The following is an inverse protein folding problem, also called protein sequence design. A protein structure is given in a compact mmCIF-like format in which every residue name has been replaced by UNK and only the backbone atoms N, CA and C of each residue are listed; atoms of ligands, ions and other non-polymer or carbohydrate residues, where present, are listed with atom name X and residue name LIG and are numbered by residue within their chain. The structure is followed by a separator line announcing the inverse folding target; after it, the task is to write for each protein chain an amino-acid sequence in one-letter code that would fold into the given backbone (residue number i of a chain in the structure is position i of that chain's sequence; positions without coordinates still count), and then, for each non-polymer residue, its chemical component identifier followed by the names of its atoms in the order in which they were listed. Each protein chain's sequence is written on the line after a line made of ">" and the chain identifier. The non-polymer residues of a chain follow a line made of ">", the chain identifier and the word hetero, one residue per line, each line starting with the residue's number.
data_IF_034602774570
#
_entry.id   IF_034602774570
#
_cell.length_a   1.000
_cell.length_b   1.000
_cell.length_c   1.000
_cell.angle_alpha   90.00
_cell.angle_beta   90.00
_cell.angle_gamma   90.00
#
_symmetry.space_group_name_H-M   'P 1'
#
loop_
_entity.id
_entity.type
_entity.pdbx_description
1 polymer ?
#
# COMPACT_ATOMS: atom_id res chain seq x y z
N UNK A 1 9.93 -39.82 -32.88
CA UNK A 1 9.25 -39.94 -34.65
C UNK A 1 8.01 -39.19 -34.21
N UNK A 2 7.99 -38.02 -34.34
CA UNK A 2 6.87 -36.96 -34.71
C UNK A 2 7.29 -36.24 -34.78
N UNK A 3 6.98 -35.34 -35.27
CA UNK A 3 7.53 -33.58 -35.56
C UNK A 3 5.98 -33.00 -36.08
N UNK A 4 5.70 -32.00 -35.69
CA UNK A 4 4.55 -30.88 -35.36
C UNK A 4 5.49 -29.65 -35.48
N UNK A 5 4.43 -29.39 -37.09
CA UNK A 5 5.38 -27.82 -37.54
C UNK A 5 4.23 -27.09 -37.45
N UNK A 6 4.99 -25.72 -36.88
CA UNK A 6 4.05 -24.68 -36.59
C UNK A 6 4.00 -23.73 -37.68
N UNK A 7 3.23 -23.23 -38.67
CA UNK A 7 3.00 -22.89 -39.65
C UNK A 7 3.21 -20.88 -39.39
N UNK A 8 4.23 -20.22 -39.69
CA UNK A 8 3.86 -18.70 -40.34
C UNK A 8 3.36 -18.29 -41.43
N UNK A 9 2.21 -17.55 -41.23
CA UNK A 9 1.33 -17.16 -42.31
C UNK A 9 1.71 -14.95 -42.33
N UNK A 10 2.63 -15.04 -43.21
CA UNK A 10 2.88 -13.68 -43.83
C UNK A 10 1.97 -13.88 -44.93
N UNK A 11 1.03 -12.59 -44.80
CA UNK A 11 0.15 -12.04 -45.88
C UNK A 11 1.06 -10.73 -46.39
N UNK A 12 1.31 -10.96 -47.84
CA UNK A 12 1.92 -9.72 -48.40
C UNK A 12 0.84 -9.48 -49.36
N UNK A 13 0.44 -8.46 -49.43
CA UNK A 13 -0.18 -7.59 -50.44
C UNK A 13 0.26 -6.22 -50.60
N UNK A 14 0.46 -5.96 -51.80
CA UNK A 14 0.38 -5.88 -53.64
C UNK A 14 -0.07 -3.92 -53.42
N UNK A 15 1.10 -3.09 -54.36
CA UNK A 15 0.75 -2.02 -54.80
C UNK A 15 0.04 -2.25 -55.75
N UNK A 16 -1.47 -0.94 -55.65
CA UNK A 16 -1.80 -0.74 -57.05
C UNK A 16 -1.68 1.12 -57.28
N UNK A 17 -0.95 0.89 -58.67
CA UNK A 17 -0.61 2.86 -58.48
C UNK A 17 -1.87 3.59 -59.62
N UNK A 18 -2.21 4.65 -59.93
CA UNK A 18 -2.58 5.61 -60.88
C UNK A 18 -3.95 5.97 -60.71
N UNK A 19 -4.08 7.45 -60.79
CA UNK A 19 -3.83 8.02 -61.83
C UNK A 19 -4.63 9.54 -62.00
N UNK A 20 -3.24 10.69 -62.39
CA UNK A 20 -3.79 11.66 -62.79
C UNK A 20 -4.67 12.11 -62.63
N UNK A 21 -5.56 13.32 -62.28
CA UNK A 21 -6.51 14.40 -63.28
C UNK A 21 -5.87 16.03 -62.52
N UNK A 22 -5.33 16.39 -63.21
CA UNK A 22 -5.12 17.80 -63.21
C UNK A 22 -6.45 19.03 -63.64
N UNK A 23 -6.89 19.41 -62.75
CA UNK A 23 -8.04 20.41 -63.21
C UNK A 23 -7.56 22.28 -62.41
N UNK A 24 -7.48 22.76 -62.96
CA UNK A 24 -6.93 24.29 -62.94
C UNK A 24 -7.90 24.92 -62.68
N UNK A 25 -7.22 26.07 -61.42
CA UNK A 25 -7.84 26.99 -60.85
C UNK A 25 -9.50 27.74 -61.19
N UNK A 26 -10.12 28.59 -59.61
CA UNK A 26 -9.35 30.05 -60.12
C UNK A 26 -8.95 30.57 -58.62
N UNK A 27 -7.83 31.95 -58.92
CA UNK A 27 -7.65 32.81 -57.82
C UNK A 27 -8.98 33.09 -57.51
N UNK A 28 -9.17 33.23 -56.04
CA UNK A 28 -10.02 33.95 -55.35
C UNK A 28 -9.70 34.38 -54.01
N UNK A 29 -9.76 35.73 -53.82
CA UNK A 29 -9.49 36.15 -52.58
C UNK A 29 -9.99 35.69 -50.65
N UNK A 30 -9.12 35.23 -50.12
CA UNK A 30 -9.19 35.26 -48.55
C UNK A 30 -8.53 35.47 -47.92
N UNK A 31 -8.70 36.70 -47.65
CA UNK A 31 -9.69 37.30 -46.12
C UNK A 31 -9.01 36.82 -44.95
N UNK A 32 -8.36 36.89 -44.67
CA UNK A 32 -7.65 37.54 -43.14
C UNK A 32 -8.63 37.36 -42.08
N UNK A 33 -8.95 35.85 -41.63
CA UNK A 33 -10.15 35.87 -40.63
C UNK A 33 -9.00 34.47 -39.36
N UNK A 34 -8.10 34.52 -39.43
CA UNK A 34 -7.33 33.68 -38.16
C UNK A 34 -5.89 34.45 -37.77
N UNK A 35 -6.26 35.78 -37.67
CA UNK A 35 -5.33 36.26 -36.57
C UNK A 35 -5.91 36.82 -35.08
N UNK A 36 -7.23 36.36 -34.82
CA UNK A 36 -7.53 36.82 -33.44
C UNK A 36 -8.37 36.24 -32.59
N UNK A 37 -8.31 34.87 -32.94
CA UNK A 37 -8.55 33.94 -32.11
C UNK A 37 -7.74 33.27 -30.75
N UNK A 38 -6.01 33.48 -31.97
CA UNK A 38 -5.02 33.09 -31.36
C UNK A 38 -4.38 34.32 -30.30
N UNK A 39 -4.62 35.11 -30.57
CA UNK A 39 -4.08 36.29 -29.43
C UNK A 39 -5.52 36.27 -28.22
N UNK A 40 -6.47 35.80 -28.01
CA UNK A 40 -7.20 35.71 -27.56
C UNK A 40 -6.76 34.60 -26.34
N UNK A 41 -6.78 33.41 -26.39
CA UNK A 41 -5.79 32.27 -25.89
C UNK A 41 -4.74 32.82 -24.93
N UNK A 42 -3.70 33.46 -25.91
CA UNK A 42 -2.54 33.82 -25.29
C UNK A 42 -2.59 34.75 -23.91
N UNK A 43 -3.86 35.70 -23.95
CA UNK A 43 -4.33 36.48 -22.79
C UNK A 43 -4.96 36.24 -21.97
N UNK A 44 -5.63 35.36 -21.76
CA UNK A 44 -6.44 34.18 -20.43
C UNK A 44 -4.93 33.85 -19.82
N UNK A 45 -4.12 33.05 -20.18
CA UNK A 45 -2.65 32.67 -19.59
C UNK A 45 -1.73 33.60 -18.88
N UNK A 46 -1.23 35.21 -19.54
CA UNK A 46 -1.19 35.97 -18.84
C UNK A 46 -1.46 37.24 -17.52
N UNK A 47 -2.60 36.74 -17.27
CA UNK A 47 -3.40 36.94 -16.01
C UNK A 47 -3.07 36.53 -14.64
N UNK A 48 -2.94 35.19 -14.32
CA UNK A 48 -2.32 34.22 -13.88
C UNK A 48 -1.18 34.56 -12.84
N UNK A 49 -0.15 35.54 -13.45
CA UNK A 49 1.23 35.83 -12.01
C UNK A 49 1.19 36.91 -11.77
N UNK A 50 0.46 37.56 -11.15
CA UNK A 50 0.15 39.12 -10.60
C UNK A 50 1.04 39.10 -9.25
N UNK A 51 0.90 37.69 -8.24
CA UNK A 51 1.62 37.65 -7.49
C UNK A 51 2.54 36.74 -7.21
N UNK A 52 3.89 37.05 -6.95
CA UNK A 52 4.98 35.85 -6.50
C UNK A 52 4.47 34.38 -5.99
N UNK A 53 4.96 33.81 -6.18
CA UNK A 53 4.62 32.85 -5.42
C UNK A 53 5.26 31.48 -5.28
N UNK A 54 5.45 31.08 -3.75
CA UNK A 54 6.62 30.02 -2.49
C UNK A 54 5.41 28.39 -3.02
N UNK A 55 6.37 27.84 -2.98
CA UNK A 55 6.07 26.46 -2.33
C UNK A 55 6.57 26.09 -1.43
N UNK A 56 5.77 25.03 -0.37
CA UNK A 56 6.23 24.93 1.14
C UNK A 56 6.02 23.78 1.08
N UNK A 57 6.38 22.90 2.19
CA UNK A 57 6.35 21.38 2.49
C UNK A 57 6.64 22.05 4.54
N UNK A 58 5.61 21.10 5.03
CA UNK A 58 5.28 20.68 6.37
C UNK A 58 5.27 19.56 6.81
N UNK A 59 5.69 18.96 7.86
CA UNK A 59 5.60 17.89 8.50
C UNK A 59 4.88 17.32 9.84
N UNK A 60 4.38 16.91 10.53
CA UNK A 60 4.53 16.31 11.77
C UNK A 60 4.67 14.94 12.00
N UNK A 61 5.53 14.72 13.38
CA UNK A 61 5.41 13.06 13.47
C UNK A 61 5.51 12.32 14.94
N UNK A 62 4.80 11.79 15.17
CA UNK A 62 4.36 10.87 16.24
C UNK A 62 5.23 9.72 16.39
N UNK A 63 5.68 9.15 17.55
CA UNK A 63 5.98 7.82 17.97
C UNK A 63 4.88 7.18 18.77
N UNK A 64 3.94 5.83 18.17
CA UNK A 64 2.72 5.50 18.67
C UNK A 64 3.13 3.59 19.12
N UNK A 65 3.01 3.88 20.32
CA UNK A 65 3.21 2.08 21.07
C UNK A 65 2.05 1.10 19.85
N UNK A 66 2.58 0.30 19.27
CA UNK A 66 1.80 -0.64 19.23
C UNK A 66 0.56 -1.04 20.04
N UNK A 67 -0.34 -1.27 19.76
CA UNK A 67 -1.64 -1.42 20.59
C UNK A 67 -2.67 -2.86 20.05
N UNK A 68 -1.88 -3.59 19.41
CA UNK A 68 -2.27 -4.95 18.66
C UNK A 68 -1.31 -5.83 17.90
N UNK A 69 -1.30 -7.43 18.80
CA UNK A 69 -0.31 -8.16 18.22
C UNK A 69 -1.15 -9.10 17.05
N UNK A 70 -0.84 -9.87 16.26
CA UNK A 70 -1.21 -10.61 15.14
C UNK A 70 -0.09 -11.79 15.79
N UNK A 71 -0.19 -13.15 16.39
CA UNK A 71 0.28 -14.55 16.02
C UNK A 71 -0.05 -15.31 14.73
N UNK A 72 0.83 -16.07 14.23
CA UNK A 72 0.41 -16.69 13.16
C UNK A 72 0.67 -18.15 13.89
N UNK A 73 -0.44 -18.82 13.56
CA UNK A 73 -0.20 -20.08 14.18
C UNK A 73 -0.41 -21.07 13.30
N UNK A 74 0.91 -22.15 12.59
CA UNK A 74 0.62 -22.96 11.27
C UNK A 74 0.99 -24.17 11.48
N UNK A 75 0.27 -25.52 10.50
CA UNK A 75 0.76 -26.79 10.58
C UNK A 75 0.98 -27.30 9.38
N UNK A 76 1.74 -28.25 9.10
CA UNK A 76 2.38 -28.72 7.55
C UNK A 76 2.04 -30.29 7.81
N UNK A 77 1.54 -30.93 6.62
CA UNK A 77 1.58 -32.26 6.83
C UNK A 77 1.93 -32.48 5.27
N UNK A 78 2.35 -33.99 5.41
CA UNK A 78 2.51 -34.76 4.17
C UNK A 78 1.69 -36.13 4.02
N UNK A 79 1.37 -36.69 2.47
CA UNK A 79 0.54 -37.07 2.36
C UNK A 79 0.63 -37.89 1.28
N UNK A 80 0.33 -39.21 1.04
CA UNK A 80 0.20 -40.12 -0.75
C UNK A 80 -0.43 -38.83 -1.35
N UNK A 81 -1.48 -38.73 -0.75
CA UNK A 81 -2.86 -38.46 -1.66
C UNK A 81 -3.37 -36.82 -1.14
N UNK A 82 -3.39 -36.03 -2.05
CA UNK A 82 -4.09 -34.67 -1.97
C UNK A 82 -5.11 -34.59 -0.66
N UNK A 83 -5.99 -35.61 -0.98
CA UNK A 83 -7.11 -35.55 0.02
C UNK A 83 -7.13 -36.02 1.07
N UNK A 84 -6.12 -36.41 1.45
CA UNK A 84 -5.28 -36.78 2.93
C UNK A 84 -4.97 -36.09 3.52
N UNK A 85 -4.05 -34.98 2.94
CA UNK A 85 -3.42 -34.11 3.18
C UNK A 85 -4.42 -32.44 3.44
N UNK A 86 -5.52 -32.69 2.60
CA UNK A 86 -6.44 -31.31 2.69
C UNK A 86 -7.82 -32.07 3.87
N UNK A 87 -8.11 -33.32 4.32
CA UNK A 87 -8.44 -34.24 5.33
C UNK A 87 -7.76 -33.26 6.87
N UNK A 88 -6.59 -33.65 6.55
CA UNK A 88 -6.07 -34.02 8.15
C UNK A 88 -5.91 -32.55 8.08
N UNK A 89 -5.46 -31.45 7.43
CA UNK A 89 -5.29 -29.87 7.84
C UNK A 89 -7.01 -29.51 8.01
N UNK A 90 -7.70 -29.54 7.47
CA UNK A 90 -9.05 -29.44 7.97
C UNK A 90 -10.01 -29.22 9.04
N UNK A 91 -9.37 -30.83 9.11
CA UNK A 91 -9.55 -31.41 10.86
C UNK A 91 -8.83 -30.73 11.96
N UNK A 92 -7.79 -30.46 11.60
CA UNK A 92 -6.79 -29.96 12.61
C UNK A 92 -7.45 -28.37 12.73
N UNK A 93 -7.66 -27.40 11.57
CA UNK A 93 -8.07 -26.05 12.11
C UNK A 93 -9.15 -25.83 12.52
N UNK A 94 -9.90 -26.71 11.98
CA UNK A 94 -11.82 -26.90 12.62
C UNK A 94 -11.50 -26.98 14.26
N UNK A 95 -10.68 -27.89 14.76
CA UNK A 95 -10.23 -27.98 15.85
C UNK A 95 -10.14 -26.81 16.93
N UNK A 96 -8.78 -26.37 16.25
CA UNK A 96 -8.02 -25.17 16.78
C UNK A 96 -8.81 -23.97 16.78
N UNK A 97 -9.09 -23.55 15.90
CA UNK A 97 -10.92 -22.83 15.58
C UNK A 97 -11.70 -22.86 16.98
N UNK A 98 -12.12 -24.13 16.77
CA UNK A 98 -13.26 -23.93 17.47
C UNK A 98 -12.82 -23.73 19.27
N UNK A 99 -11.76 -24.12 19.60
CA UNK A 99 -10.81 -23.54 20.41
C UNK A 99 -10.56 -22.12 20.24
N UNK A 100 -10.23 -21.37 19.64
CA UNK A 100 -9.58 -19.97 19.54
C UNK A 100 -11.31 -18.82 19.50
N UNK A 101 -11.73 -19.58 19.20
CA UNK A 101 -13.42 -18.80 19.09
C UNK A 101 -13.84 -18.48 20.20
N UNK A 102 -13.52 -19.54 21.39
CA UNK A 102 -14.05 -19.57 22.61
C UNK A 102 -13.55 -18.31 23.25
N UNK A 103 -12.63 -17.83 22.97
CA UNK A 103 -12.03 -16.18 23.71
C UNK A 103 -12.33 -15.14 23.03
N UNK A 104 -12.92 -14.36 23.71
CA UNK A 104 -14.26 -13.09 23.11
C UNK A 104 -13.12 -11.98 22.90
N UNK A 105 -11.47 -12.35 23.85
CA UNK A 105 -10.70 -10.98 23.81
C UNK A 105 -9.71 -11.50 22.52
N UNK A 106 -10.10 -12.43 21.68
CA UNK A 106 -8.42 -12.69 20.95
C UNK A 106 -9.41 -12.76 19.44
N UNK A 107 -9.52 -12.21 18.57
CA UNK A 107 -10.04 -12.43 17.33
C UNK A 107 -9.31 -13.73 16.17
N UNK A 108 -9.73 -14.82 15.85
CA UNK A 108 -9.24 -15.51 15.30
C UNK A 108 -10.00 -15.92 14.01
N UNK A 109 -8.99 -15.96 12.86
CA UNK A 109 -9.36 -15.87 11.79
C UNK A 109 -8.83 -16.72 10.91
N UNK A 110 -8.89 -17.83 9.57
CA UNK A 110 -8.21 -18.54 8.87
C UNK A 110 -6.56 -17.44 8.11
N UNK A 111 -5.53 -17.96 8.25
CA UNK A 111 -4.86 -17.72 7.51
C UNK A 111 -4.80 -18.30 6.14
N UNK A 112 -3.13 -18.34 5.66
CA UNK A 112 -2.70 -19.46 4.69
C UNK A 112 -3.20 -20.49 4.43
N UNK A 113 -3.70 -21.16 3.65
CA UNK A 113 -3.76 -22.57 3.06
C UNK A 113 -3.59 -23.23 1.71
N UNK A 114 -3.14 -23.90 1.52
CA UNK A 114 -2.31 -24.42 0.43
C UNK A 114 -2.19 -26.22 0.02
N UNK A 115 -2.27 -26.89 -1.18
CA UNK A 115 -1.35 -28.25 -0.50
C UNK A 115 -0.77 -28.12 -1.88
N UNK A 116 0.24 -28.47 -2.13
CA UNK A 116 0.88 -29.31 -3.32
C UNK A 116 1.54 -30.01 -3.70
N UNK A 117 2.17 -30.89 -4.52
CA UNK A 117 2.43 -32.41 -4.89
C UNK A 117 4.12 -31.89 -4.58
N UNK A 118 4.48 -32.43 -4.02
CA UNK A 118 6.10 -32.95 -4.20
C UNK A 118 6.58 -34.37 -5.01
N UNK A 119 7.74 -33.74 -5.86
CA UNK A 119 7.89 -34.58 -7.02
C UNK A 119 9.70 -35.93 -6.24
N UNK A 120 9.75 -36.26 -7.02
CA UNK A 120 10.84 -37.43 -6.69
C UNK A 120 12.02 -36.86 -7.51
N UNK A 121 13.05 -37.70 -7.54
CA UNK A 121 14.05 -37.48 -8.43
C UNK A 121 13.79 -37.82 -10.10
N UNK A 122 13.10 -38.25 -10.39
CA UNK A 122 12.59 -38.71 -12.08
C UNK A 122 11.79 -37.53 -11.73
N UNK A 123 10.87 -36.38 -11.19
CA UNK A 123 9.88 -35.56 -11.70
C UNK A 123 8.94 -36.01 -11.86
N UNK A 124 8.52 -37.05 -10.40
CA UNK A 124 6.81 -37.86 -11.05
C UNK A 124 6.71 -37.22 -9.46
N UNK A 125 5.01 -37.06 -9.46
CA UNK A 125 4.73 -36.77 -7.94
C UNK A 125 4.94 -38.23 -6.96
N UNK A 126 5.51 -38.25 -5.90
CA UNK A 126 5.72 -39.17 -5.08
C UNK A 126 4.75 -38.91 -3.64
N UNK A 127 4.67 -37.84 -3.19
CA UNK A 127 3.62 -37.22 -1.69
C UNK A 127 3.12 -35.97 -2.21
N UNK A 128 2.20 -35.30 -1.37
CA UNK A 128 1.52 -34.24 -1.32
C UNK A 128 1.81 -33.70 0.05
N UNK A 129 2.29 -32.48 0.03
CA UNK A 129 2.25 -31.72 1.06
C UNK A 129 1.34 -30.53 1.69
N UNK A 130 0.66 -30.42 2.23
CA UNK A 130 -0.09 -29.10 2.59
C UNK A 130 0.42 -28.03 3.79
N UNK A 131 0.30 -26.88 3.88
CA UNK A 131 0.54 -25.86 5.57
C UNK A 131 -1.39 -25.23 5.40
N UNK A 132 -1.48 -25.15 6.53
CA UNK A 132 -2.61 -23.92 6.93
C UNK A 132 -2.15 -23.86 8.29
N UNK A 133 -3.13 -22.00 8.24
CA UNK A 133 -2.35 -20.83 9.16
C UNK A 133 -3.77 -20.74 10.00
N UNK A 134 -4.00 -20.17 11.19
CA UNK A 134 -4.45 -19.58 12.00
C UNK A 134 -3.85 -18.24 12.15
N UNK A 135 -4.23 -16.96 11.98
CA UNK A 135 -4.23 -15.89 12.67
C UNK A 135 -5.13 -15.91 14.25
N UNK A 136 -4.27 -15.49 14.78
CA UNK A 136 -4.72 -14.93 16.14
C UNK A 136 -4.63 -13.17 16.25
N UNK A 137 -5.52 -12.26 16.44
CA UNK A 137 -5.53 -10.70 16.38
C UNK A 137 -6.46 -10.41 17.74
N UNK A 138 -5.66 -9.74 18.96
CA UNK A 138 -5.59 -8.88 19.92
C UNK A 138 -4.79 -7.46 20.31
N UNK A 139 -5.52 -6.81 21.06
CA UNK A 139 -5.04 -6.10 22.36
C UNK A 139 -4.83 -6.49 23.53
N UNK A 140 -4.97 -7.91 23.77
CA UNK A 140 -4.71 -8.11 24.83
C UNK A 140 -3.83 -9.04 24.66
N UNK A 141 -2.52 -8.31 24.49
CA UNK A 141 -1.39 -9.36 24.52
C UNK A 141 -0.60 -10.74 25.52
N UNK A 142 -1.51 -10.57 26.92
CA UNK A 142 -1.34 -11.74 27.42
C UNK A 142 -2.41 -12.63 27.46
N UNK A 143 -3.48 -12.31 27.21
CA UNK A 143 -4.51 -13.32 26.51
C UNK A 143 -3.94 -13.95 25.36
N UNK A 144 -3.78 -13.14 24.54
CA UNK A 144 -3.01 -13.57 22.91
C UNK A 144 -2.27 -14.94 23.17
N UNK A 145 -1.21 -14.16 23.60
CA UNK A 145 0.00 -15.05 24.38
C UNK A 145 -0.24 -16.59 24.60
N UNK A 146 -1.47 -16.42 25.99
CA UNK A 146 -1.61 -17.37 26.67
C UNK A 146 -2.55 -18.53 25.69
N UNK A 147 -3.80 -18.08 24.47
CA UNK A 147 -3.89 -18.79 24.00
C UNK A 147 -3.38 -19.16 22.85
N UNK A 148 -2.14 -18.72 22.22
CA UNK A 148 -1.34 -19.31 21.70
C UNK A 148 -0.62 -20.22 21.71
N UNK A 149 -0.08 -20.11 22.83
CA UNK A 149 0.44 -21.21 23.98
C UNK A 149 -0.39 -22.71 24.36
N UNK A 150 -1.75 -22.22 24.54
CA UNK A 150 -2.37 -23.37 24.47
C UNK A 150 -2.96 -24.36 23.30
N UNK A 151 -2.42 -23.53 22.15
CA UNK A 151 -2.87 -24.51 20.53
C UNK A 151 -1.29 -24.33 20.25
N UNK A 152 -0.83 -24.10 20.68
CA UNK A 152 1.25 -24.78 20.23
C UNK A 152 1.24 -25.99 20.05
N UNK A 153 0.43 -26.89 20.53
CA UNK A 153 0.72 -28.34 20.42
C UNK A 153 0.59 -28.80 19.03
N UNK A 154 -0.86 -28.17 18.47
CA UNK A 154 -1.38 -28.59 17.17
C UNK A 154 -0.88 -27.67 15.89
N UNK A 155 -0.76 -26.87 16.51
CA UNK A 155 -0.47 -25.54 15.44
C UNK A 155 0.90 -24.96 16.06
N UNK A 156 1.86 -25.15 16.09
CA UNK A 156 2.92 -24.19 16.66
C UNK A 156 3.42 -22.51 16.25
N UNK A 157 3.46 -22.21 17.34
CA UNK A 157 4.15 -20.77 16.49
C UNK A 157 4.69 -20.31 15.49
N UNK A 158 4.27 -19.96 14.44
CA UNK A 158 5.36 -19.57 12.71
C UNK A 158 5.89 -18.08 13.03
N UNK A 159 4.53 -16.94 13.13
CA UNK A 159 5.20 -15.98 13.77
C UNK A 159 4.28 -14.89 14.86
N UNK A 160 5.04 -13.98 14.66
CA UNK A 160 4.85 -13.02 15.63
C UNK A 160 4.75 -11.84 15.31
N UNK A 161 3.89 -10.42 15.33
CA UNK A 161 4.19 -9.34 14.78
C UNK A 161 3.39 -8.33 15.63
N UNK A 162 3.68 -7.16 15.86
CA UNK A 162 3.13 -5.68 16.69
C UNK A 162 2.54 -4.75 15.70
N UNK A 163 1.74 -4.16 15.74
CA UNK A 163 0.99 -3.25 14.35
C UNK A 163 0.33 -1.64 15.47
N UNK A 164 0.08 -1.19 14.89
CA UNK A 164 -0.77 0.02 15.29
C UNK A 164 -2.07 -0.19 14.69
N UNK A 165 -3.22 -0.47 15.69
CA UNK A 165 -4.76 -0.68 14.96
C UNK A 165 -5.22 0.41 13.92
N UNK A 166 -5.85 -0.13 13.17
CA UNK A 166 -6.77 1.39 12.59
C UNK A 166 -7.22 2.41 13.14
N UNK A 167 -7.99 2.06 13.94
CA UNK A 167 -8.66 3.32 14.68
C UNK A 167 -7.34 3.96 15.59
N UNK A 168 -6.52 3.54 15.97
CA UNK A 168 -5.58 4.42 16.76
C UNK A 168 -4.65 4.81 15.88
N UNK A 169 -4.35 4.44 14.31
CA UNK A 169 -3.84 5.07 13.63
C UNK A 169 -4.20 6.08 13.13
N UNK A 170 -5.71 6.38 12.35
CA UNK A 170 -6.72 7.40 12.32
C UNK A 170 -6.52 8.42 13.18
N UNK A 171 -6.69 8.06 14.57
CA UNK A 171 -6.88 8.99 15.70
C UNK A 171 -5.46 9.94 15.55
N UNK A 172 -4.64 9.02 15.31
CA UNK A 172 -3.00 10.39 15.39
C UNK A 172 -2.85 10.64 14.44
N UNK A 173 -3.13 10.09 12.77
CA UNK A 173 -3.28 11.10 11.71
C UNK A 173 -4.20 12.09 11.77
N UNK A 174 -5.11 12.47 12.42
CA UNK A 174 -6.25 13.36 12.48
C UNK A 174 -5.23 14.63 13.45
N UNK A 175 -4.58 14.32 14.28
CA UNK A 175 -3.96 14.90 15.44
C UNK A 175 -2.87 15.32 14.53
N UNK A 176 -1.82 14.70 13.37
CA UNK A 176 -0.79 14.87 13.25
C UNK A 176 -1.38 16.11 12.20
N UNK A 177 -2.20 15.83 11.38
CA UNK A 177 -2.77 16.83 10.45
C UNK A 177 -2.57 18.13 10.76
N UNK A 178 -3.61 18.26 12.23
CA UNK A 178 -3.38 20.00 12.43
C UNK A 178 -2.24 20.15 12.84
N UNK A 179 -1.36 19.39 13.73
CA UNK A 179 -0.23 20.09 13.61
C UNK A 179 0.56 20.24 12.27
N UNK A 180 0.64 19.51 10.94
CA UNK A 180 1.58 19.73 10.32
C UNK A 180 0.78 20.80 9.42
N UNK A 181 -0.59 21.09 9.68
CA UNK A 181 -1.45 22.56 8.74
C UNK A 181 -1.19 23.31 9.53
N UNK A 182 -0.58 23.56 11.14
CA UNK A 182 -0.17 24.55 11.73
C UNK A 182 1.50 25.24 11.44
N UNK A 183 2.25 23.99 11.20
CA UNK A 183 3.79 23.84 10.89
C UNK A 183 3.99 24.84 9.51
N UNK A 184 2.92 24.14 8.59
CA UNK A 184 2.55 25.09 7.09
C UNK A 184 2.83 26.53 7.44
N UNK A 185 1.04 26.82 8.18
CA UNK A 185 1.27 28.39 8.18
C UNK A 185 2.09 29.13 8.78
N UNK A 186 3.15 28.93 10.19
CA UNK A 186 4.03 29.01 10.73
C UNK A 186 5.18 29.37 9.57
N UNK A 187 5.16 28.23 8.47
CA UNK A 187 6.55 28.54 7.51
C UNK A 187 6.21 29.67 6.47
N UNK A 188 4.75 29.59 6.36
CA UNK A 188 4.63 30.54 5.16
C UNK A 188 4.66 32.30 5.90
N UNK A 189 4.23 32.05 7.25
CA UNK A 189 4.21 33.60 8.14
C UNK A 189 6.00 34.02 7.79
N UNK A 190 6.66 32.80 7.93
CA UNK A 190 8.10 33.31 8.52
C UNK A 190 8.38 33.69 7.08
N UNK A 191 8.64 32.97 6.25
CA UNK A 191 8.40 33.16 4.97
C UNK A 191 8.30 34.61 4.39
N UNK A 192 7.18 35.45 4.88
CA UNK A 192 6.50 36.61 4.01
C UNK A 192 6.81 37.53 4.80
N UNK A 193 7.39 37.44 6.46
CA UNK A 193 8.42 38.32 6.91
C UNK A 193 9.76 38.26 6.75
N UNK A 194 10.23 36.88 6.28
CA UNK A 194 11.46 36.86 5.53
C UNK A 194 12.13 37.87 3.97
N UNK A 195 11.06 37.63 3.10
CA UNK A 195 11.11 38.34 1.87
C UNK A 195 10.64 39.50 1.89
N UNK A 196 10.17 40.39 2.84
CA UNK A 196 9.43 41.51 2.77
C UNK A 196 8.04 41.58 2.55
N UNK A 197 7.27 40.92 2.40
CA UNK A 197 6.17 40.90 2.41
C UNK A 197 4.88 41.14 3.55
N UNK A 198 3.81 41.47 3.30
CA UNK A 198 2.94 41.85 4.13
C UNK A 198 2.12 40.59 4.54
N UNK A 199 1.69 39.79 3.63
CA UNK A 199 0.64 38.78 4.17
C UNK A 199 1.10 37.79 2.66
N UNK A 200 0.03 36.51 2.89
CA UNK A 200 0.04 35.28 2.24
C UNK A 200 -1.27 34.66 1.90
N UNK A 201 -1.61 34.80 0.90
CA UNK A 201 -3.23 33.78 0.78
C UNK A 201 -2.46 32.12 -0.04
N UNK A 202 -3.26 31.20 0.59
CA UNK A 202 -3.14 29.65 0.32
C UNK A 202 -3.29 29.60 -1.54
N UNK A 203 -2.61 29.63 -2.15
CA UNK A 203 -2.93 28.79 -3.78
C UNK A 203 -3.45 27.72 -3.51
N UNK A 204 -2.50 26.46 -3.24
CA UNK A 204 -2.95 25.10 -3.24
C UNK A 204 -2.46 24.39 -2.14
N UNK A 205 -3.30 23.41 -1.84
CA UNK A 205 -2.65 22.65 -0.43
C UNK A 205 -3.28 21.09 -1.29
N UNK A 206 -1.62 20.61 -0.95
CA UNK A 206 -2.05 18.87 -1.31
C UNK A 206 -1.86 18.46 -0.06
N UNK A 207 -2.37 17.46 0.47
CA UNK A 207 -2.69 16.53 1.23
C UNK A 207 -1.73 15.44 0.77
N UNK A 208 -0.54 14.99 0.83
CA UNK A 208 0.22 13.58 0.91
C UNK A 208 -0.58 13.09 1.25
N UNK A 209 -0.90 11.84 0.92
CA UNK A 209 -1.92 10.67 1.55
C UNK A 209 -0.59 10.46 2.46
N UNK A 210 -0.67 10.00 3.53
CA UNK A 210 -0.29 9.55 4.72
C UNK A 210 -0.08 8.32 3.96
N UNK A 211 2.06 8.45 3.56
CA UNK A 211 2.40 7.38 3.02
C UNK A 211 3.08 6.88 4.06
N UNK A 212 2.24 5.66 5.00
CA UNK A 212 3.31 4.91 5.65
C UNK A 212 4.54 4.58 5.27
N UNK A 213 6.16 4.96 5.67
CA UNK A 213 6.90 4.24 5.49
C UNK A 213 7.40 3.54 6.16
N UNK A 214 7.03 2.27 5.96
CA UNK A 214 6.96 0.96 7.08
C UNK A 214 9.02 0.91 7.08
N UNK A 215 9.03 1.50 8.10
CA UNK A 215 10.21 1.20 8.71
C UNK A 215 10.48 -0.28 9.11
N UNK A 216 10.57 -1.30 8.40
CA UNK A 216 10.08 -3.16 8.72
C UNK A 216 11.13 -3.24 10.16
N UNK A 217 10.40 -3.50 11.11
CA UNK A 217 10.68 -3.94 12.17
C UNK A 217 11.34 -5.39 12.22
N UNK A 218 12.62 -5.85 12.58
CA UNK A 218 12.95 -7.14 12.45
C UNK A 218 12.12 -8.01 12.75
N UNK A 219 12.11 -9.25 11.87
CA UNK A 219 11.34 -10.26 12.13
C UNK A 219 11.57 -10.86 13.40
N UNK A 220 11.48 -11.12 14.34
CA UNK A 220 12.23 -12.07 15.51
C UNK A 220 11.75 -13.28 14.77
N UNK A 221 12.65 -13.99 14.46
CA UNK A 221 12.48 -15.43 14.41
C UNK A 221 12.34 -16.23 15.82
N UNK A 222 10.99 -16.76 16.28
CA UNK A 222 10.75 -17.53 17.14
C UNK A 222 11.89 -18.83 16.84
N UNK A 223 13.01 -18.88 17.72
CA UNK A 223 13.64 -19.79 18.62
C UNK A 223 12.69 -21.22 19.00
N UNK A 224 12.63 -21.86 18.26
CA UNK A 224 11.51 -23.19 19.05
C UNK A 224 12.43 -23.75 20.50
N UNK A 225 11.14 -23.23 21.78
CA UNK A 225 11.61 -23.32 22.57
C UNK A 225 10.46 -24.56 23.37
N UNK A 226 11.34 -25.53 23.48
CA UNK A 226 10.10 -26.74 24.25
C UNK A 226 9.93 -26.53 25.56
N UNK A 227 9.04 -25.38 25.46
CA UNK A 227 8.11 -25.09 27.06
C UNK A 227 7.01 -24.46 26.78
N UNK A 228 5.77 -24.89 27.77
CA UNK A 228 4.53 -24.16 27.93
C UNK A 228 4.73 -22.95 28.33
N UNK A 229 5.65 -22.04 28.33
CA UNK A 229 5.78 -20.56 28.82
C UNK A 229 4.77 -19.73 27.97
N UNK A 230 4.55 -19.03 28.52
CA UNK A 230 3.90 -17.71 27.47
C UNK A 230 5.05 -16.53 27.18
N UNK A 231 4.94 -16.64 25.93
CA UNK A 231 6.07 -15.90 25.16
C UNK A 231 6.03 -14.39 25.79
N UNK A 232 6.96 -13.94 27.04
CA UNK A 232 7.27 -12.69 27.03
C UNK A 232 6.66 -11.48 25.78
N UNK A 233 5.97 -10.81 25.76
CA UNK A 233 5.03 -9.91 24.57
C UNK A 233 5.68 -8.23 24.72
N UNK A 234 6.72 -7.88 24.11
CA UNK A 234 6.94 -6.19 24.10
C UNK A 234 6.47 -5.52 23.19
N UNK A 235 6.00 -4.25 23.06
CA UNK A 235 5.66 -3.98 21.66
C UNK A 235 6.70 -2.77 21.43
N UNK A 236 6.90 -3.06 20.50
CA UNK A 236 7.69 -1.64 20.01
C UNK A 236 6.66 -0.34 19.75
N UNK A 237 7.36 0.30 18.75
CA UNK A 237 6.73 1.69 18.22
C UNK A 237 6.97 2.03 16.86
N UNK A 238 6.12 2.83 16.66
CA UNK A 238 5.57 2.82 15.23
C UNK A 238 5.60 4.82 14.60
N UNK A 239 6.55 4.59 13.37
CA UNK A 239 6.17 6.38 13.22
C UNK A 239 5.73 6.46 12.63
N UNK A 240 4.80 7.65 12.88
CA UNK A 240 3.62 7.90 11.67
C UNK A 240 3.87 9.62 11.36
N UNK A 241 3.81 9.76 10.36
CA UNK A 241 4.03 10.92 9.49
C UNK A 241 3.18 11.11 8.61
N UNK A 242 2.43 12.77 8.93
CA UNK A 242 1.53 13.50 8.09
C UNK A 242 2.82 14.82 7.37
N UNK A 243 2.05 15.23 6.35
CA UNK A 243 3.22 15.98 5.21
C UNK A 243 1.92 16.56 4.84
N UNK A 244 2.18 18.13 4.53
CA UNK A 244 1.28 19.03 3.93
C UNK A 244 2.27 19.64 2.52
N UNK A 245 2.05 19.58 1.68
CA UNK A 245 2.45 20.38 0.71
C UNK A 245 1.79 21.27 0.33
N UNK A 246 2.09 22.22 -0.15
CA UNK A 246 1.11 23.74 -0.50
C UNK A 246 1.91 24.77 -1.72
N UNK A 247 1.45 25.78 -2.26
CA UNK A 247 1.94 26.48 -2.65
C UNK A 247 1.22 28.06 -2.49
N UNK A 248 1.70 29.46 -2.31
CA UNK A 248 1.13 30.25 -1.94
C UNK A 248 0.91 31.41 -2.23
N UNK A 249 0.57 32.34 -2.19
CA UNK A 249 0.61 34.17 -3.27
C UNK A 249 1.36 34.58 -2.33
N UNK A 250 2.02 35.49 -2.48
CA UNK A 250 2.84 36.32 -1.63
C UNK A 250 2.73 37.83 -2.19
N UNK A 251 1.58 38.46 -1.00
CA UNK A 251 1.11 39.96 -1.39
C UNK A 251 2.09 41.10 -0.84
N UNK A 252 2.44 41.95 -1.63
CA UNK A 252 3.22 43.09 -1.06
C UNK A 252 2.04 44.34 -1.44
N UNK A 253 1.59 45.62 -0.12
CA UNK A 253 1.16 46.46 -0.28
C UNK A 253 2.08 47.55 -1.30
N UNK A 254 2.25 47.28 -2.18
CA UNK A 254 3.28 48.72 -3.41
C UNK A 254 2.08 48.95 -4.21
N UNK A 255 1.62 50.16 -3.37
CA UNK A 255 0.36 51.39 -4.18
C UNK A 255 1.14 51.70 -5.36
#
# INVERSE_FOLDING_TARGET
>A
MYLSRYKCNAVLSAVLATSMWAVAAPVGAQQNIRASDSQAASAHHARDHKWPQATLQAEAVSEVAHDTVRITLATEVSDATQAAVAQTLTQTLDKVMKQAKGNAKVKAFSGDYRVWPMNDKDGKISDWRGRAEIILESSDFAEASRLASALSDRMPIDGLAFSVSPKLRAEQEDALLAQAAQAFRDRAQALVTAFGYQSYAIKQIDLGGAGVRFESAPRMMAMSADSKVAVPLEPGTERITVTVHGSIFLHSNKK
#
